data_IF_685486581035
#
_entry.id   IF_685486581035
#
_cell.length_a   1.000
_cell.length_b   1.000
_cell.length_c   1.000
_cell.angle_alpha   90.00
_cell.angle_beta   90.00
_cell.angle_gamma   90.00
#
_symmetry.space_group_name_H-M   'P 1'
#
loop_
_entity.id
_entity.type
_entity.pdbx_description
1 polymer ?
#
# COMPACT_ATOMS: atom_id res chain seq x y z
N UNK A 1 7.42 17.69 -12.26
CA UNK A 1 5.98 17.78 -11.66
C UNK A 1 5.95 15.94 -12.09
N UNK A 2 7.01 14.91 -11.94
CA UNK A 2 6.45 13.78 -11.93
C UNK A 2 6.44 13.11 -10.64
N UNK A 3 7.47 13.56 -9.88
CA UNK A 3 7.63 12.80 -8.88
C UNK A 3 6.37 12.44 -7.76
N UNK A 4 5.20 13.50 -7.96
CA UNK A 4 4.04 13.76 -7.34
C UNK A 4 2.82 12.84 -8.13
N UNK A 5 2.98 12.44 -9.18
CA UNK A 5 2.28 11.87 -10.01
C UNK A 5 2.45 9.79 -9.83
N UNK A 6 4.05 9.62 -9.67
CA UNK A 6 4.67 8.77 -9.19
C UNK A 6 4.10 7.88 -7.93
N UNK A 7 4.03 9.23 -6.83
CA UNK A 7 3.70 8.89 -5.48
C UNK A 7 2.15 8.72 -5.45
N UNK A 8 1.66 8.98 -6.08
CA UNK A 8 0.03 8.95 -6.41
C UNK A 8 -0.34 7.24 -6.66
N UNK A 9 0.02 7.25 -7.91
CA UNK A 9 0.26 5.74 -8.67
C UNK A 9 0.79 4.67 -7.39
N UNK A 10 1.91 4.55 -7.01
CA UNK A 10 2.56 3.14 -6.23
C UNK A 10 1.54 3.68 -4.99
N UNK A 11 0.65 4.73 -4.35
CA UNK A 11 -0.32 4.12 -3.49
C UNK A 11 -1.54 3.61 -3.85
N UNK A 12 -1.68 4.38 -5.22
CA UNK A 12 -2.83 3.43 -5.91
C UNK A 12 -2.56 1.67 -6.17
N UNK A 13 -1.39 1.45 -6.53
CA UNK A 13 -0.90 0.18 -6.90
C UNK A 13 -1.42 -0.68 -5.08
N UNK A 14 -0.82 0.29 -4.30
CA UNK A 14 -0.65 -0.34 -2.82
C UNK A 14 -2.22 -0.81 -2.12
N UNK A 15 -2.76 0.36 -2.31
CA UNK A 15 -4.74 0.02 -2.31
C UNK A 15 -4.98 -1.55 -2.99
N UNK A 16 -4.29 -1.29 -4.21
CA UNK A 16 -4.88 -2.43 -5.34
C UNK A 16 -4.02 -4.22 -4.71
N UNK A 17 -3.59 -3.45 -4.33
CA UNK A 17 -2.49 -5.24 -3.48
C UNK A 17 -3.63 -5.41 -2.14
N UNK A 18 -4.29 -4.19 -0.96
CA UNK A 18 -4.38 -4.26 -0.04
C UNK A 18 -6.04 -5.05 -0.31
N UNK A 19 -6.99 -4.44 -1.77
CA UNK A 19 -7.47 -4.91 -1.99
C UNK A 19 -7.73 -6.27 -2.35
N UNK A 20 -6.88 -7.33 -3.14
CA UNK A 20 -6.55 -8.52 -3.42
C UNK A 20 -6.38 -9.21 -2.24
N UNK A 21 -5.48 -9.19 -1.04
CA UNK A 21 -5.33 -10.12 0.21
C UNK A 21 -7.02 -9.56 0.67
N UNK A 22 -7.55 -9.35 0.56
CA UNK A 22 -8.91 -8.74 1.62
C UNK A 22 -10.06 -9.71 1.25
N UNK A 23 -10.36 -9.38 -0.72
CA UNK A 23 -10.66 -10.92 -1.54
C UNK A 23 -10.15 -12.19 -1.11
N UNK A 24 -8.94 -12.44 -1.06
CA UNK A 24 -8.70 -13.71 -0.74
C UNK A 24 -8.95 -14.11 0.79
N UNK A 25 -9.01 -13.68 1.75
CA UNK A 25 -10.06 -14.15 3.08
C UNK A 25 -10.99 -13.70 2.76
N UNK A 26 -11.90 -12.76 2.54
CA UNK A 26 -13.40 -13.16 1.99
C UNK A 26 -13.40 -14.34 1.27
N UNK A 27 -12.82 -14.67 0.31
CA UNK A 27 -13.21 -15.73 -0.48
C UNK A 27 -13.17 -17.00 0.53
N UNK A 28 -11.81 -17.31 1.44
CA UNK A 28 -11.53 -18.41 2.15
C UNK A 28 -12.17 -18.21 3.72
N UNK A 29 -13.01 -17.35 4.21
CA UNK A 29 -13.16 -17.00 5.23
C UNK A 29 -14.82 -18.07 5.94
N UNK A 30 -14.91 -19.14 5.07
CA UNK A 30 -15.65 -20.29 5.43
C UNK A 30 -14.61 -21.22 5.43
N UNK A 31 -13.71 -21.46 4.81
CA UNK A 31 -12.59 -22.85 5.15
C UNK A 31 -11.99 -23.39 6.48
N UNK A 32 -12.45 -24.11 7.21
CA UNK A 32 -11.84 -24.53 8.21
C UNK A 32 -10.23 -24.75 8.42
N UNK A 33 -10.19 -23.89 9.38
CA UNK A 33 -8.78 -23.98 9.42
C UNK A 33 -7.78 -22.71 8.49
N UNK A 34 -8.39 -21.73 7.67
CA UNK A 34 -7.87 -20.87 7.00
C UNK A 34 -7.19 -19.97 8.53
N UNK A 35 -5.83 -19.23 7.86
CA UNK A 35 -5.35 -18.09 8.48
C UNK A 35 -5.29 -17.38 7.79
N UNK A 36 -6.24 -15.82 8.00
CA UNK A 36 -5.97 -14.84 7.49
C UNK A 36 -4.62 -13.79 7.00
N UNK A 37 -4.65 -12.78 6.26
CA UNK A 37 -3.28 -12.31 6.09
C UNK A 37 -3.64 -10.85 6.13
N UNK A 38 -2.63 -10.21 6.59
CA UNK A 38 -2.48 -9.00 6.76
C UNK A 38 -1.50 -8.21 5.98
N UNK A 39 -1.63 -7.47 5.64
CA UNK A 39 -0.73 -6.27 4.63
C UNK A 39 -0.48 -4.81 5.56
N UNK A 40 0.65 -4.49 6.30
CA UNK A 40 0.95 -3.63 6.32
C UNK A 40 2.10 -2.30 5.65
N UNK A 41 1.86 -1.23 5.37
CA UNK A 41 2.48 -0.15 4.34
C UNK A 41 3.21 1.05 5.59
N UNK A 42 4.18 0.84 5.19
CA UNK A 42 5.14 2.11 5.45
C UNK A 42 5.22 3.27 4.54
N UNK A 43 5.54 4.94 4.87
CA UNK A 43 5.68 5.41 4.19
C UNK A 43 7.06 5.25 3.85
N UNK A 44 7.52 6.24 2.25
CA UNK A 44 9.07 5.92 2.35
C UNK A 44 9.34 7.62 2.07
N UNK A 45 10.14 8.56 2.75
CA UNK A 45 10.94 9.52 2.55
C UNK A 45 11.79 9.15 2.18
N UNK A 46 12.49 10.01 1.34
CA UNK A 46 14.20 10.05 1.35
C UNK A 46 14.78 11.91 1.10
N UNK A 47 15.81 11.78 2.00
CA UNK A 47 16.38 13.66 2.39
C UNK A 47 16.16 14.12 0.87
N UNK A 48 16.56 15.41 0.58
CA UNK A 48 16.54 16.05 -0.74
C UNK A 48 17.64 16.82 -0.12
N UNK A 49 19.01 16.92 -0.50
CA UNK A 49 19.75 17.61 -0.01
C UNK A 49 19.60 19.46 0.26
N UNK A 50 19.00 20.27 -0.32
CA UNK A 50 18.55 21.59 -0.66
C UNK A 50 17.03 21.96 -0.96
N UNK A 51 16.10 21.02 -0.91
CA UNK A 51 14.67 21.40 -0.93
C UNK A 51 13.81 21.75 0.59
N UNK A 52 13.55 22.95 1.09
CA UNK A 52 12.70 23.31 2.15
C UNK A 52 11.73 22.07 2.11
N UNK A 53 11.40 21.84 3.50
CA UNK A 53 10.21 21.12 3.65
C UNK A 53 8.88 21.51 3.33
N UNK A 54 7.98 21.02 2.39
CA UNK A 54 6.55 21.49 1.99
C UNK A 54 5.94 21.28 2.89
N UNK A 55 5.78 21.83 4.15
CA UNK A 55 5.29 21.60 5.61
C UNK A 55 4.01 22.96 5.44
#
# INVERSE_FOLDING_TARGET
MDAAGYTTLNRQSGLMREMAVVANNLANASTTGFRREGVVFSEYVAAMDSDPSLS
#
